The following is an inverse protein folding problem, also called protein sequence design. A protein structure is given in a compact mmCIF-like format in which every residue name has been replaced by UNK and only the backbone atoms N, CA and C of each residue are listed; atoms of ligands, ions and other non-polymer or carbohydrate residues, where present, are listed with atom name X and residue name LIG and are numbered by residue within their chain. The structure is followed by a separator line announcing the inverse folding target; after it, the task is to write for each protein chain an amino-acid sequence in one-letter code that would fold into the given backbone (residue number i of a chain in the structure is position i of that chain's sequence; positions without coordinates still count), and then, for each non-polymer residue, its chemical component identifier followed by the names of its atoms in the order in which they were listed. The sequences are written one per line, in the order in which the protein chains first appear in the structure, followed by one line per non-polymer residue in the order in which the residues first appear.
data_IF_302616527936
#
_entry.id   IF_302616527936
#
_cell.length_a   1.000
_cell.length_b   1.000
_cell.length_c   1.000
_cell.angle_alpha   90.00
_cell.angle_beta   90.00
_cell.angle_gamma   90.00
#
_symmetry.space_group_name_H-M   'P 1'
#
loop_
_entity.id
_entity.type
_entity.pdbx_description
1 polymer ?
#
# COMPACT_ATOMS: atom_id res chain seq x y z
N UNK A 1 -4.38 0.75 18.87
CA UNK A 1 -5.08 0.82 18.39
C UNK A 1 -5.37 2.08 17.15
N UNK A 2 -4.67 3.42 17.22
CA UNK A 2 -4.32 4.06 16.11
C UNK A 2 -3.76 3.46 14.22
N UNK A 3 -3.57 2.01 14.43
CA UNK A 3 -3.04 1.25 13.37
C UNK A 3 -4.26 1.31 12.89
N UNK A 4 -5.08 0.40 12.98
CA UNK A 4 -6.54 0.06 12.80
C UNK A 4 -7.41 1.21 12.25
N UNK A 5 -7.38 2.61 12.91
CA UNK A 5 -7.95 3.56 12.36
C UNK A 5 -7.41 3.99 10.87
N UNK A 6 -5.74 3.77 10.89
CA UNK A 6 -5.37 3.94 9.63
C UNK A 6 -5.73 3.24 8.34
N UNK A 7 -5.42 1.65 9.16
CA UNK A 7 -6.24 0.72 7.93
C UNK A 7 -7.43 1.15 7.34
N UNK A 8 -8.16 1.43 8.46
CA UNK A 8 -10.16 1.91 7.73
C UNK A 8 -9.64 2.72 6.82
N UNK A 9 -8.83 4.26 7.37
CA UNK A 9 -8.91 5.44 6.42
C UNK A 9 -8.42 5.38 4.69
N UNK A 10 -7.31 4.16 5.18
CA UNK A 10 -6.81 3.92 3.72
C UNK A 10 -7.09 3.25 2.83
N UNK A 11 -8.01 2.07 3.52
CA UNK A 11 -9.05 1.54 2.28
C UNK A 11 -10.41 2.45 1.87
N UNK A 12 -10.77 3.18 2.64
CA UNK A 12 -11.86 3.76 2.32
C UNK A 12 -11.24 4.94 1.20
N UNK A 13 -9.87 5.31 1.17
CA UNK A 13 -8.82 6.46 0.19
C UNK A 13 -8.63 5.22 -0.97
N UNK A 14 -8.15 4.83 -0.85
CA UNK A 14 -7.54 3.68 -2.19
C UNK A 14 -9.04 2.48 -3.12
N UNK A 15 -9.75 3.37 -2.54
CA UNK A 15 -11.64 2.95 -3.48
C UNK A 15 -11.94 1.92 -3.22
N UNK A 16 -11.71 1.27 -2.09
CA UNK A 16 -12.18 -0.39 -2.11
C UNK A 16 -13.97 -0.23 -2.43
N UNK A 17 -14.14 0.87 -1.79
CA UNK A 17 -15.84 1.03 -1.68
C UNK A 17 -16.56 1.85 -2.43
N UNK A 18 -15.50 3.09 -3.12
CA UNK A 18 -15.95 4.23 -4.29
C UNK A 18 -14.91 4.48 -4.84
N UNK A 19 -14.79 4.69 -5.95
CA UNK A 19 -14.03 4.82 -7.44
C UNK A 19 -13.55 5.90 -7.34
N UNK A 20 -12.23 6.42 -7.06
CA UNK A 20 -12.25 7.98 -7.57
C UNK A 20 -11.55 8.20 -8.77
N UNK A 21 -11.97 7.69 -9.60
CA UNK A 21 -11.30 7.23 -10.91
C UNK A 21 -12.31 8.48 -11.71
N UNK A 22 -11.85 9.17 -12.60
CA UNK A 22 -12.34 10.57 -12.99
C UNK A 22 -12.99 11.49 -12.13
N UNK A 23 -12.37 11.20 -10.67
CA UNK A 23 -12.66 12.20 -9.82
C UNK A 23 -11.80 14.00 -9.26
N UNK A 24 -11.49 14.49 -8.24
CA UNK A 24 -10.93 15.20 -7.80
C UNK A 24 -9.26 14.47 -8.72
N UNK A 25 -8.64 15.53 -8.70
CA UNK A 25 -7.13 14.81 -9.51
C UNK A 25 -6.05 14.66 -7.91
N UNK A 26 -6.52 15.36 -6.90
CA UNK A 26 -5.08 15.46 -5.89
C UNK A 26 -5.99 14.01 -5.22
N UNK A 27 -7.18 13.38 -4.89
CA UNK A 27 -7.80 12.35 -4.34
C UNK A 27 -7.18 10.96 -5.36
N UNK A 28 -6.83 11.19 -6.43
CA UNK A 28 -6.76 10.58 -7.70
C UNK A 28 -5.41 9.90 -6.98
N UNK A 29 -4.43 11.35 -6.99
CA UNK A 29 -2.90 10.97 -6.73
C UNK A 29 -2.73 10.31 -5.20
N UNK A 30 -3.60 10.76 -4.29
CA UNK A 30 -3.28 10.25 -2.72
C UNK A 30 -3.62 8.85 -2.90
N UNK A 31 -4.31 8.09 -3.81
CA UNK A 31 -5.18 6.96 -3.62
C UNK A 31 -4.19 5.98 -4.54
N UNK A 32 -3.78 6.81 -5.40
CA UNK A 32 -2.22 5.82 -6.11
C UNK A 32 -1.25 5.50 -5.22
N UNK A 33 -0.63 6.73 -3.88
CA UNK A 33 0.38 5.88 -3.71
C UNK A 33 -0.19 5.37 -2.81
N UNK A 34 -1.31 5.11 -2.06
CA UNK A 34 -1.35 3.80 -0.24
C UNK A 34 -1.18 3.02 -1.35
N UNK A 35 -0.62 1.58 -0.64
CA UNK A 35 -0.74 0.30 -0.71
C UNK A 35 -1.85 -0.74 -0.77
N UNK A 36 -2.70 -0.04 -0.30
CA UNK A 36 -3.91 -0.88 -0.42
C UNK A 36 -4.59 -0.26 -1.63
N UNK A 37 -4.44 0.64 -2.74
CA UNK A 37 -4.65 0.61 -3.70
C UNK A 37 -4.03 -0.41 -4.37
N UNK A 38 -3.05 -0.80 -4.91
CA UNK A 38 -1.99 -1.89 -5.15
C UNK A 38 -2.54 -2.68 -5.18
N UNK A 39 -3.17 -3.20 -3.67
CA UNK A 39 -3.95 -4.50 -3.55
C UNK A 39 -4.78 -4.81 -4.37
N UNK A 40 -5.33 -3.96 -4.08
CA UNK A 40 -7.18 -4.17 -5.29
C UNK A 40 -6.84 -4.01 -6.67
N UNK A 41 -5.99 -3.08 -7.33
CA UNK A 41 -5.06 -3.13 -8.73
C UNK A 41 -4.78 -4.42 -9.00
N UNK A 42 -3.92 -5.56 -8.29
CA UNK A 42 -3.79 -6.84 -8.32
C UNK A 42 -4.82 -7.55 -8.38
N UNK A 43 -6.06 -7.48 -7.35
CA UNK A 43 -7.06 -8.53 -6.93
C UNK A 43 -7.94 -8.47 -8.45
N UNK A 44 -8.25 -7.30 -8.66
CA UNK A 44 -8.70 -6.83 -10.27
C UNK A 44 -8.27 -7.19 -11.34
N UNK A 45 -6.81 -7.15 -11.49
CA UNK A 45 -6.16 -7.99 -13.10
C UNK A 45 -6.33 -9.32 -13.08
N UNK A 46 -6.29 -9.67 -11.68
CA UNK A 46 -6.55 -10.88 -11.62
C UNK A 46 -7.93 -11.89 -11.78
N UNK A 47 -9.09 -11.15 -11.57
CA UNK A 47 -10.04 -11.40 -11.64
C UNK A 47 -10.44 -10.82 -13.74
N UNK A 48 -10.21 -10.03 -13.78
CA UNK A 48 -10.09 -9.61 -15.32
C UNK A 48 -9.46 -10.38 -15.98
N UNK A 49 -8.11 -11.57 -15.74
CA UNK A 49 -7.74 -12.37 -16.20
C UNK A 49 -6.55 -11.90 -17.15
N UNK A 50 -6.23 -10.56 -16.41
CA UNK A 50 -4.88 -10.02 -17.20
C UNK A 50 -3.89 -10.63 -16.86
N UNK A 51 -2.60 -10.34 -17.87
CA UNK A 51 -1.31 -11.04 -17.65
C UNK A 51 -1.04 -10.53 -16.38
N UNK A 52 0.01 -11.43 -15.72
CA UNK A 52 0.73 -11.14 -14.19
C UNK A 52 1.85 -10.24 -14.40
N UNK A 53 2.51 -9.73 -15.87
CA UNK A 53 2.86 -9.08 -15.94
C UNK A 53 2.36 -7.52 -15.94
N UNK A 54 1.27 -7.52 -16.50
CA UNK A 54 0.67 -5.86 -16.26
C UNK A 54 0.57 -5.64 -14.39
N UNK A 55 0.17 -6.87 -14.23
CA UNK A 55 0.46 -6.20 -12.43
C UNK A 55 1.60 -6.42 -11.50
N UNK A 56 2.72 -6.36 -12.56
CA UNK A 56 4.50 -6.08 -12.28
C UNK A 56 4.22 -5.11 -10.56
N UNK A 57 4.02 -3.66 -11.38
CA UNK A 57 4.66 -2.49 -10.59
C UNK A 57 3.52 -2.49 -9.23
N UNK A 58 2.57 -2.95 -9.44
CA UNK A 58 1.43 -3.36 -7.93
C UNK A 58 2.18 -3.83 -7.21
N UNK A 59 3.33 -5.09 -7.16
CA UNK A 59 3.54 -6.50 -6.76
C UNK A 59 4.91 -5.89 -6.36
N UNK A 60 5.79 -5.18 -7.40
CA UNK A 60 7.14 -4.53 -6.73
C UNK A 60 6.77 -3.61 -5.95
N UNK A 61 5.80 -2.70 -6.19
CA UNK A 61 5.66 -1.49 -5.33
C UNK A 61 5.13 -1.95 -3.86
N UNK A 62 4.18 -3.15 -3.40
CA UNK A 62 3.94 -3.78 -2.55
C UNK A 62 5.12 -4.12 -1.56
N UNK A 63 6.48 -5.02 -2.31
CA UNK A 63 7.07 -5.70 -1.83
C UNK A 63 8.44 -4.86 -1.40
N UNK A 64 8.89 -3.70 -2.23
CA UNK A 64 9.84 -2.44 -1.81
C UNK A 64 9.02 -1.59 -0.61
N UNK A 65 7.79 -1.67 -0.50
CA UNK A 65 7.51 -0.94 0.50
C UNK A 65 7.44 -1.60 1.97
N UNK A 66 6.98 -2.97 1.87
CA UNK A 66 6.97 -3.92 2.83
C UNK A 66 8.55 -3.75 3.41
N UNK A 67 9.43 -3.80 2.40
CA UNK A 67 11.09 -3.83 2.70
C UNK A 67 11.40 -3.15 3.47
N UNK A 68 10.97 -1.96 3.17
CA UNK A 68 11.28 -0.34 3.82
C UNK A 68 10.89 -0.43 5.17
N UNK A 69 9.63 -0.82 5.36
CA UNK A 69 9.22 -0.74 6.55
C UNK A 69 9.25 -1.83 7.84
N UNK A 70 10.05 -2.81 6.72
CA UNK A 70 10.84 -4.30 7.81
C UNK A 70 12.23 -3.47 8.17
N UNK A 71 13.13 -2.75 7.31
CA UNK A 71 14.09 -1.92 7.98
C UNK A 71 13.97 -1.40 9.03
N UNK A 72 12.93 -0.31 8.81
CA UNK A 72 12.41 0.31 10.13
C UNK A 72 12.40 -0.09 11.12
N UNK A 73 11.62 -1.07 10.80
CA UNK A 73 11.16 -1.80 12.31
C UNK A 73 12.52 -2.76 12.95
N UNK A 74 13.21 -3.31 11.68
CA UNK A 74 15.19 -3.67 12.75
C UNK A 74 15.73 -2.97 13.35
N UNK A 75 15.75 -1.66 12.43
CA UNK A 75 16.99 -0.72 13.05
C UNK A 75 15.92 -0.16 14.26
N UNK A 76 14.27 0.05 14.27
CA UNK A 76 14.31 0.85 15.39
C UNK A 76 14.18 -0.24 16.67
N UNK A 77 14.20 -1.72 16.71
CA UNK A 77 13.86 -2.49 17.23
C UNK A 77 15.36 -2.91 17.84
N UNK A 78 16.39 -2.61 17.46
CA UNK A 78 18.02 -2.79 17.36
C UNK A 78 18.30 -1.54 18.65
N UNK A 79 17.79 -0.54 18.38
CA UNK A 79 18.39 0.81 19.39
C UNK A 79 17.01 0.64 20.32
N UNK A 80 16.69 0.22 19.93
CA UNK A 80 15.21 0.34 22.00
C UNK A 80 15.48 -0.70 22.72
N UNK A 81 16.19 -2.24 21.78
CA UNK A 81 17.00 -3.17 22.61
C UNK A 81 18.22 -3.20 22.82
N UNK A 82 18.68 -3.08 21.65
CA UNK A 82 20.51 -3.50 22.02
C UNK A 82 21.35 -1.98 22.39
N UNK A 83 20.55 -0.67 22.68
CA UNK A 83 21.59 -0.23 23.70
C UNK A 83 22.44 0.95 22.52
N UNK A 84 23.39 0.20 21.84
CA UNK A 84 24.50 1.15 21.41
C UNK A 84 24.73 1.01 19.43
N UNK A 85 25.14 2.08 19.56
CA UNK A 85 25.20 2.28 18.14
C UNK A 85 26.95 2.03 17.87
#
# INVERSE_FOLDING_TARGET
MIGNAIIILTTILAGGFYSFDKGNPIFEGISNILPQRASLTIAAGMEENVLLLSCLPSLTYIIVLMLIFYIFAVLKTKRDYLGKW
#
